data_IF_665774658254
#
_entry.id   IF_665774658254
#
_cell.length_a   1.000
_cell.length_b   1.000
_cell.length_c   1.000
_cell.angle_alpha   90.00
_cell.angle_beta   90.00
_cell.angle_gamma   90.00
#
_symmetry.space_group_name_H-M   'P 1'
#
loop_
_entity.id
_entity.type
_entity.pdbx_description
1 polymer ?
#
# COMPACT_ATOMS: atom_id res chain seq x y z
N UNK A 1 8.62 -56.98 -23.84
CA UNK A 1 7.91 -55.35 -23.55
C UNK A 1 8.50 -54.28 -23.58
N UNK A 2 8.94 -53.81 -24.93
CA UNK A 2 9.86 -53.05 -25.06
C UNK A 2 9.43 -51.80 -25.60
N UNK A 3 8.01 -51.62 -25.94
CA UNK A 3 7.03 -50.70 -26.86
C UNK A 3 6.98 -49.65 -25.29
N UNK A 4 6.58 -50.15 -24.49
CA UNK A 4 6.04 -49.28 -22.92
C UNK A 4 7.14 -48.28 -22.69
N UNK A 5 8.09 -48.45 -22.32
CA UNK A 5 9.40 -47.66 -22.00
C UNK A 5 9.86 -46.80 -22.98
N UNK A 6 9.67 -46.67 -24.52
CA UNK A 6 10.34 -45.93 -25.24
C UNK A 6 9.35 -44.48 -25.33
N UNK A 7 7.86 -44.56 -24.75
CA UNK A 7 6.95 -43.85 -25.09
C UNK A 7 6.75 -42.94 -23.79
N UNK A 8 7.45 -43.39 -23.24
CA UNK A 8 7.16 -42.97 -21.59
C UNK A 8 7.79 -41.42 -21.40
N UNK A 9 9.15 -41.37 -21.76
CA UNK A 9 10.36 -40.42 -22.01
C UNK A 9 9.41 -39.38 -22.43
N UNK A 10 9.09 -39.46 -23.92
CA UNK A 10 9.07 -38.39 -24.33
C UNK A 10 7.43 -37.55 -23.92
N UNK A 11 6.49 -38.39 -23.35
CA UNK A 11 5.03 -38.00 -22.73
C UNK A 11 5.34 -37.44 -21.88
N UNK A 12 6.29 -37.45 -20.84
CA UNK A 12 6.64 -36.92 -19.39
C UNK A 12 6.99 -35.47 -19.74
N UNK A 13 7.98 -35.86 -20.83
CA UNK A 13 8.75 -34.57 -21.76
C UNK A 13 7.51 -33.29 -21.84
N UNK A 14 6.43 -33.88 -22.38
CA UNK A 14 5.30 -33.61 -23.36
C UNK A 14 4.76 -32.74 -22.08
N UNK A 15 4.71 -33.39 -21.06
CA UNK A 15 4.01 -32.87 -19.70
C UNK A 15 4.41 -31.83 -19.11
N UNK A 16 5.73 -32.16 -18.50
CA UNK A 16 6.85 -30.82 -18.19
C UNK A 16 6.98 -29.83 -18.76
N UNK A 17 6.73 -29.81 -19.73
CA UNK A 17 7.20 -28.62 -20.93
C UNK A 17 5.71 -27.81 -21.21
N UNK A 18 4.38 -28.58 -20.90
CA UNK A 18 2.96 -28.08 -20.79
C UNK A 18 3.10 -27.91 -19.67
N UNK A 19 3.56 -27.99 -18.64
CA UNK A 19 3.44 -27.60 -16.73
C UNK A 19 4.04 -26.23 -16.91
N UNK A 20 5.19 -26.25 -17.12
CA UNK A 20 6.18 -25.15 -17.29
C UNK A 20 5.28 -24.09 -18.14
N UNK A 21 4.90 -24.15 -19.18
CA UNK A 21 4.39 -23.25 -20.13
C UNK A 21 3.22 -22.67 -18.88
N UNK A 22 2.10 -23.39 -18.55
CA UNK A 22 1.07 -23.40 -17.75
C UNK A 22 1.45 -22.24 -16.18
N UNK A 23 2.63 -22.59 -15.81
CA UNK A 23 3.73 -21.98 -15.06
C UNK A 23 3.61 -20.63 -15.01
N UNK A 24 4.31 -20.40 -16.08
CA UNK A 24 4.79 -19.10 -16.75
C UNK A 24 4.02 -18.20 -17.06
N UNK A 25 2.62 -18.59 -17.77
CA UNK A 25 1.83 -18.04 -17.97
C UNK A 25 0.60 -17.69 -16.32
N UNK A 26 0.67 -17.83 -15.45
CA UNK A 26 0.02 -17.42 -14.54
C UNK A 26 1.04 -16.52 -13.53
N UNK A 27 2.64 -16.74 -13.82
CA UNK A 27 3.35 -16.11 -13.45
C UNK A 27 3.29 -14.63 -14.07
N UNK A 28 3.04 -14.79 -15.57
CA UNK A 28 3.12 -13.12 -15.82
C UNK A 28 1.65 -12.46 -15.62
N UNK A 29 0.78 -13.28 -15.50
CA UNK A 29 -0.67 -12.73 -14.94
C UNK A 29 -0.77 -12.26 -13.75
N UNK A 30 -0.07 -13.29 -12.81
CA UNK A 30 0.12 -12.70 -11.43
C UNK A 30 1.50 -11.20 -11.26
N UNK A 31 2.04 -11.21 -12.16
CA UNK A 31 3.16 -9.78 -12.39
C UNK A 31 2.50 -8.85 -12.88
N UNK A 32 1.71 -8.99 -14.00
CA UNK A 32 0.64 -7.86 -14.14
C UNK A 32 -0.28 -7.49 -13.59
N UNK A 33 -0.59 -8.75 -12.08
CA UNK A 33 -1.63 -7.77 -11.47
C UNK A 33 -1.11 -7.62 -10.57
N UNK A 34 0.22 -7.79 -9.99
CA UNK A 34 0.78 -7.11 -9.29
C UNK A 34 1.72 -5.80 -9.29
N UNK A 35 1.60 -5.82 -10.24
CA UNK A 35 2.09 -3.90 -11.52
C UNK A 35 0.88 -3.21 -11.00
N UNK A 36 -0.52 -3.75 -11.47
CA UNK A 36 -1.72 -2.76 -11.30
C UNK A 36 -1.74 -2.25 -10.33
N UNK A 37 -1.96 -3.56 -8.78
CA UNK A 37 -1.80 -3.15 -7.45
C UNK A 37 -0.82 -2.61 -6.62
N UNK A 38 0.61 -2.45 -7.58
CA UNK A 38 1.40 -1.28 -6.96
C UNK A 38 1.04 -0.09 -7.43
N UNK A 39 0.60 0.12 -8.40
CA UNK A 39 -0.10 1.75 -9.36
C UNK A 39 -0.90 1.92 -7.84
N UNK A 40 -1.98 1.10 -7.68
CA UNK A 40 -3.52 1.44 -7.17
C UNK A 40 -2.79 1.62 -5.54
N UNK A 41 -1.96 1.20 -4.85
CA UNK A 41 -1.42 1.56 -3.97
C UNK A 41 -0.72 2.79 -3.77
N UNK A 42 0.31 3.38 -4.55
CA UNK A 42 0.86 4.43 -4.66
C UNK A 42 -0.20 5.46 -5.08
N UNK A 43 -1.12 5.27 -5.55
CA UNK A 43 -2.30 6.05 -5.87
C UNK A 43 -3.19 6.61 -4.41
N UNK A 44 -3.00 5.74 -3.55
CA UNK A 44 -3.40 6.14 -2.34
C UNK A 44 -3.19 7.37 -2.00
N UNK A 45 -3.61 7.73 -0.48
CA UNK A 45 -3.63 9.08 -0.15
C UNK A 45 -2.16 8.80 1.17
N UNK A 46 -1.89 7.65 1.47
CA UNK A 46 -1.20 7.05 2.18
C UNK A 46 -0.79 5.60 1.67
N UNK A 47 -0.01 5.66 0.37
CA UNK A 47 1.00 4.67 -0.21
C UNK A 47 2.02 4.07 1.05
N UNK A 48 1.32 2.30 0.87
CA UNK A 48 2.42 1.57 1.65
C UNK A 48 3.86 1.21 0.21
N UNK A 49 5.27 2.09 0.72
CA UNK A 49 5.75 1.85 0.09
C UNK A 49 6.84 0.31 -0.44
N UNK A 50 6.71 -0.25 0.94
CA UNK A 50 7.36 -1.52 1.13
C UNK A 50 6.36 -2.73 -0.11
N UNK A 51 5.12 -2.23 0.42
CA UNK A 51 4.49 -2.83 -0.84
C UNK A 51 4.19 -2.97 -2.01
N UNK A 52 4.17 -1.86 -2.48
CA UNK A 52 4.55 -1.50 -3.94
C UNK A 52 5.84 -1.77 -4.85
N UNK A 53 6.97 -1.98 -3.98
CA UNK A 53 7.98 -2.31 -3.91
C UNK A 53 8.30 -3.76 -4.59
N UNK A 54 8.20 -4.60 -3.07
CA UNK A 54 7.77 -6.04 -3.26
C UNK A 54 6.92 -6.27 -4.69
N UNK A 55 5.82 -5.87 -4.82
CA UNK A 55 4.83 -6.06 -6.34
C UNK A 55 5.51 -5.58 -7.44
N UNK A 56 6.58 -4.44 -7.48
CA UNK A 56 7.49 -4.03 -8.86
C UNK A 56 8.57 -5.16 -8.82
N UNK A 57 9.13 -5.52 -7.93
CA UNK A 57 10.29 -6.70 -7.53
C UNK A 57 9.40 -7.96 -8.49
N UNK A 58 8.34 -8.26 -7.81
CA UNK A 58 7.93 -9.82 -8.42
C UNK A 58 7.52 -9.33 -10.10
N UNK A 59 7.13 -8.27 -10.18
CA UNK A 59 6.70 -7.98 -11.93
C UNK A 59 8.45 -8.59 -12.75
N UNK A 60 9.14 -7.44 -12.04
CA UNK A 60 10.83 -7.82 -12.57
C UNK A 60 10.96 -9.09 -12.74
N UNK A 61 10.96 -9.59 -11.57
CA UNK A 61 11.18 -11.21 -11.38
C UNK A 61 10.49 -11.88 -13.05
N UNK A 62 9.91 -11.63 -12.92
CA UNK A 62 8.49 -12.39 -13.67
C UNK A 62 8.81 -11.87 -15.26
N UNK A 63 10.48 -11.11 -15.72
CA UNK A 63 10.73 -10.52 -16.68
C UNK A 63 9.84 -9.64 -17.80
N UNK A 64 8.43 -8.69 -16.95
CA UNK A 64 7.99 -8.46 -17.33
C UNK A 64 8.54 -6.63 -17.35
N UNK A 65 8.68 -6.65 -18.60
CA UNK A 65 9.82 -5.27 -19.30
C UNK A 65 8.51 -4.34 -20.18
N UNK A 66 7.14 -3.72 -19.27
CA UNK A 66 6.48 -3.37 -19.30
C UNK A 66 6.67 -1.76 -19.15
N UNK A 67 6.07 -0.83 -19.55
CA UNK A 67 5.88 0.70 -19.05
C UNK A 67 5.22 1.04 -18.47
N UNK A 68 4.34 0.34 -17.85
CA UNK A 68 3.58 0.27 -16.51
C UNK A 68 4.71 -0.31 -15.52
N UNK A 69 5.66 -1.27 -15.66
CA UNK A 69 6.85 -1.45 -14.36
C UNK A 69 7.76 0.34 -14.14
N UNK A 70 7.43 0.66 -15.23
CA UNK A 70 8.55 2.22 -15.23
C UNK A 70 8.33 2.90 -14.62
N UNK A 71 6.94 2.80 -15.07
CA UNK A 71 5.99 4.14 -14.27
C UNK A 71 5.27 3.73 -13.03
N UNK A 72 5.17 2.99 -12.36
CA UNK A 72 5.20 2.12 -10.89
C UNK A 72 6.67 2.53 -10.28
N UNK A 73 7.69 2.59 -10.88
CA UNK A 73 9.31 3.10 -10.11
C UNK A 73 9.39 4.36 -9.93
N UNK A 74 8.96 4.87 -11.07
CA UNK A 74 8.90 6.89 -11.00
C UNK A 74 8.12 6.79 -9.88
N UNK A 75 6.79 6.54 -10.28
CA UNK A 75 5.82 6.82 -8.94
C UNK A 75 6.63 6.75 -7.51
N UNK A 76 7.02 5.06 -6.97
CA UNK A 76 7.44 4.96 -5.85
C UNK A 76 8.79 5.98 -5.88
N UNK A 77 9.73 5.68 -6.58
CA UNK A 77 10.83 7.34 -6.36
C UNK A 77 10.47 8.95 -5.93
N UNK A 78 9.32 9.39 -6.70
CA UNK A 78 8.73 10.31 -6.12
C UNK A 78 7.77 10.34 -5.30
N UNK A 79 7.19 9.58 -4.56
CA UNK A 79 7.30 9.10 -3.55
C UNK A 79 7.84 9.45 -2.28
N UNK A 80 9.16 8.50 -2.51
CA UNK A 80 10.58 8.46 -1.50
C UNK A 80 10.54 9.90 -1.44
N UNK A 81 11.41 10.55 -2.41
CA UNK A 81 11.82 11.84 -2.77
C UNK A 81 10.83 12.74 -1.67
N UNK A 82 9.71 12.98 -1.80
CA UNK A 82 8.32 13.89 -1.21
C UNK A 82 8.95 13.69 0.01
N UNK A 83 8.75 12.21 0.85
CA UNK A 83 8.42 12.08 1.90
C UNK A 83 9.92 12.31 2.61
N UNK A 84 11.36 11.93 1.79
CA UNK A 84 12.35 12.51 2.44
C UNK A 84 12.54 14.56 2.61
N UNK A 85 11.81 15.31 1.27
CA UNK A 85 11.68 16.44 1.38
C UNK A 85 10.70 16.50 2.92
N UNK A 86 9.99 15.90 2.82
CA UNK A 86 8.61 16.32 4.15
C UNK A 86 8.58 15.93 5.48
N UNK A 87 9.83 15.20 5.74
CA UNK A 87 10.09 14.20 6.87
C UNK A 87 10.50 15.08 7.90
N UNK A 88 11.74 16.04 7.46
CA UNK A 88 12.26 17.29 8.10
C UNK A 88 11.75 18.47 8.15
N UNK A 89 10.75 18.55 7.33
CA UNK A 89 10.13 20.37 6.84
C UNK A 89 8.85 20.43 8.46
N UNK A 90 8.50 19.20 8.98
CA UNK A 90 7.37 19.07 9.58
C UNK A 90 8.29 19.35 10.98
N UNK A 91 9.66 19.11 11.39
CA UNK A 91 9.72 18.81 12.77
C UNK A 91 10.71 20.59 13.11
N UNK A 92 10.39 21.55 11.90
CA UNK A 92 11.24 22.86 11.68
C UNK A 92 10.17 23.96 11.77
N UNK A 93 9.04 23.44 12.03
CA UNK A 93 7.62 24.46 11.53
C UNK A 93 7.05 25.08 12.81
N UNK A 94 8.07 26.49 13.11
CA UNK A 94 7.55 27.07 14.19
C UNK A 94 6.55 26.81 15.47
N UNK A 95 7.25 26.95 16.47
CA UNK A 95 7.05 27.14 18.04
C UNK A 95 5.58 28.45 17.59
N UNK A 96 4.70 27.34 17.79
CA UNK A 96 3.86 28.60 17.96
C UNK A 96 3.91 29.05 19.48
N UNK A 97 4.64 30.25 19.29
CA UNK A 97 3.90 30.78 20.58
C UNK A 97 2.43 30.69 21.10
N UNK A 98 2.09 30.08 22.33
CA UNK A 98 0.60 30.20 22.73
C UNK A 98 0.55 31.66 22.47
N UNK A 99 -0.76 31.96 21.70
CA UNK A 99 -1.25 33.83 21.86
C UNK A 99 -1.76 34.05 23.54
N UNK A 100 -0.56 35.27 23.77
CA UNK A 100 -1.09 35.54 25.10
C UNK A 100 -2.51 35.93 24.94
N UNK A 101 -3.28 35.36 25.70
CA UNK A 101 -4.43 36.09 25.90
C UNK A 101 -4.44 36.87 26.84
N UNK A 102 -4.59 38.51 25.81
CA UNK A 102 -5.00 39.63 27.08
C UNK A 102 -5.54 39.39 27.94
N UNK A 103 -5.63 40.00 29.28
CA UNK A 103 -6.47 39.70 30.07
C UNK A 103 -8.01 40.96 29.98
N UNK A 104 -8.57 40.20 29.24
CA UNK A 104 -10.00 41.21 29.25
C UNK A 104 -10.61 40.86 31.01
N UNK A 105 -10.56 42.16 31.63
CA UNK A 105 -10.93 42.06 33.09
C UNK A 105 -12.46 42.22 33.31
N UNK A 106 -12.91 40.78 33.62
CA UNK A 106 -14.18 40.81 34.30
C UNK A 106 -14.16 39.36 34.84
N UNK A 107 -14.80 39.21 36.14
CA UNK A 107 -14.42 37.91 37.07
C UNK A 107 -16.60 37.41 36.68
N UNK A 108 -15.84 35.96 35.83
CA UNK A 108 -17.01 35.03 36.08
C UNK A 108 -16.85 34.18 36.83
N UNK A 109 -17.71 34.26 38.19
CA UNK A 109 -18.09 33.84 38.69
C UNK A 109 -18.32 31.59 38.70
N UNK A 110 -17.42 31.18 39.27
CA UNK A 110 -17.83 29.47 39.23
C UNK A 110 -19.25 29.43 39.61
N UNK A 111 -20.17 28.51 38.50
CA UNK A 111 -21.35 27.53 38.79
C UNK A 111 -20.65 26.10 39.30
N UNK A 112 -21.44 25.48 39.80
CA UNK A 112 -20.86 24.43 40.43
C UNK A 112 -21.82 23.37 39.53
N UNK A 113 -21.45 21.94 39.04
CA UNK A 113 -22.44 21.22 38.26
C UNK A 113 -23.10 20.39 39.14
N UNK A 114 -24.38 20.58 38.03
CA UNK A 114 -25.84 19.67 38.83
C UNK A 114 -25.91 18.50 38.48
N UNK A 115 -26.12 17.36 39.33
CA UNK A 115 -26.26 16.36 39.38
C UNK A 115 -27.31 15.67 38.51
N UNK A 116 -27.03 14.12 38.05
CA UNK A 116 -28.36 14.25 37.04
C UNK A 116 -29.54 13.13 37.96
N UNK A 117 -30.72 13.10 37.08
CA UNK A 117 -31.52 12.08 37.81
C UNK A 117 -32.72 12.22 36.70
N UNK A 118 -32.46 10.53 36.10
CA UNK A 118 -34.36 9.81 35.27
C UNK A 118 -34.77 9.73 36.57
N UNK A 119 -36.52 9.00 37.05
CA UNK A 119 -37.18 8.72 35.60
C UNK A 119 -38.46 9.15 36.08
N UNK A 120 -39.47 8.77 34.89
CA UNK A 120 -40.98 8.31 35.52
C UNK A 120 -41.87 9.39 34.52
N UNK A 121 -42.70 8.86 33.81
CA UNK A 121 -44.01 8.99 32.93
C UNK A 121 -45.52 9.03 33.85
N UNK A 122 -46.57 9.60 33.19
CA UNK A 122 -47.78 9.43 33.12
C UNK A 122 -48.30 11.06 33.30
N UNK A 123 -49.24 11.46 32.15
CA UNK A 123 -50.57 11.01 31.94
C UNK A 123 -51.38 11.50 30.61
#
# INVERSE_FOLDING_TARGET
MAIETALIKPVVDALMTLLQRGEKANLKRNAEAAVREAIRELLLANPDENKAEARIAIAKAAGILSEDVVLAQGMLEKHRATKAKTTGKAATGRKRKPSATKPDDKPAAKKPAAAPRKPTKKS
#
